data_IF_374487094653
#
_entry.id   IF_374487094653
#
_cell.length_a   1.000
_cell.length_b   1.000
_cell.length_c   1.000
_cell.angle_alpha   90.00
_cell.angle_beta   90.00
_cell.angle_gamma   90.00
#
_symmetry.space_group_name_H-M   'P 1'
#
loop_
_entity.id
_entity.type
_entity.pdbx_description
1 polymer ?
#
# COMPACT_ATOMS: atom_id res chain seq x y z
N UNK A 1 2.10 -0.57 7.18
CA UNK A 1 3.20 -0.75 7.52
C UNK A 1 3.05 -0.37 9.12
N UNK A 2 2.86 -1.64 9.53
CA UNK A 2 2.56 -1.35 10.94
C UNK A 2 3.52 -2.69 12.38
N UNK A 3 4.09 -2.11 13.22
CA UNK A 3 4.49 -2.70 15.06
C UNK A 3 2.86 -3.11 15.49
N UNK A 4 2.99 -4.59 15.56
CA UNK A 4 1.95 -4.86 16.32
C UNK A 4 1.81 -4.96 18.07
N UNK A 5 0.67 -4.22 18.16
CA UNK A 5 0.41 -3.64 19.59
C UNK A 5 1.39 -4.50 20.87
N UNK A 6 1.70 -4.20 21.44
CA UNK A 6 2.59 -5.21 22.79
C UNK A 6 3.26 -6.58 22.19
N UNK A 7 3.52 -6.33 20.81
CA UNK A 7 4.80 -7.63 20.35
C UNK A 7 5.95 -7.35 19.72
N UNK A 8 7.02 -7.66 19.15
CA UNK A 8 7.56 -7.89 18.22
C UNK A 8 7.24 -7.72 16.62
N UNK A 9 6.23 -8.28 16.73
CA UNK A 9 5.60 -8.43 15.40
C UNK A 9 5.86 -7.22 14.39
N UNK A 10 6.22 -7.43 13.47
CA UNK A 10 6.31 -6.26 12.44
C UNK A 10 5.64 -6.83 10.92
N UNK A 11 4.73 -6.20 10.23
CA UNK A 11 3.49 -6.44 9.32
C UNK A 11 3.94 -5.27 8.35
N UNK A 12 4.72 -5.89 6.78
CA UNK A 12 4.84 -5.15 6.12
C UNK A 12 6.14 -4.29 5.88
N UNK A 13 6.50 -3.68 7.42
CA UNK A 13 7.52 -2.60 7.22
C UNK A 13 9.04 -3.21 7.35
N UNK A 14 9.34 -3.65 6.08
CA UNK A 14 10.96 -3.82 6.08
C UNK A 14 12.08 -2.65 6.06
N UNK A 15 11.36 -1.45 5.85
CA UNK A 15 12.29 -0.45 6.24
C UNK A 15 12.89 -0.13 7.64
N UNK A 16 11.74 -0.53 8.64
CA UNK A 16 11.53 -0.82 10.05
C UNK A 16 12.99 -1.35 10.29
N UNK A 17 13.25 -2.41 10.03
CA UNK A 17 14.48 -3.02 10.23
C UNK A 17 15.63 -1.78 10.10
N UNK A 18 16.16 -1.22 8.83
CA UNK A 18 16.98 -0.18 8.69
C UNK A 18 17.01 0.75 9.72
N UNK A 19 16.35 1.01 10.25
CA UNK A 19 15.94 2.39 11.77
C UNK A 19 16.45 2.02 12.39
N UNK A 20 16.20 0.30 13.26
CA UNK A 20 15.98 -0.28 14.29
C UNK A 20 16.93 -1.45 14.33
N UNK A 21 18.63 -1.40 13.89
CA UNK A 21 19.23 -2.85 13.37
C UNK A 21 19.78 -3.90 14.78
N UNK A 22 18.90 -3.55 16.15
CA UNK A 22 19.13 -3.99 17.10
C UNK A 22 18.69 -4.88 17.66
N UNK A 23 17.25 -4.38 17.23
CA UNK A 23 16.31 -5.00 17.99
C UNK A 23 15.46 -6.51 17.25
N UNK A 24 15.69 -7.21 18.07
CA UNK A 24 14.48 -8.14 17.83
C UNK A 24 13.24 -8.10 17.14
N UNK A 25 13.16 -8.65 16.04
CA UNK A 25 11.59 -8.81 14.94
C UNK A 25 11.21 -9.74 14.67
N UNK A 26 9.97 -10.14 14.37
CA UNK A 26 9.92 -11.07 13.14
C UNK A 26 8.72 -10.24 12.74
N UNK A 27 8.94 -10.71 11.16
CA UNK A 27 8.18 -9.78 9.89
C UNK A 27 7.67 -10.78 9.16
N UNK A 28 6.24 -10.14 9.17
CA UNK A 28 5.06 -10.49 8.25
C UNK A 28 5.10 -9.71 6.95
N UNK A 29 4.96 -10.19 5.65
CA UNK A 29 4.96 -10.04 4.32
C UNK A 29 3.25 -10.55 4.15
N UNK A 30 2.25 -9.44 4.12
CA UNK A 30 0.85 -9.77 3.43
C UNK A 30 0.74 -10.23 2.02
N UNK A 31 1.41 -9.63 1.10
CA UNK A 31 1.74 -9.97 -0.37
C UNK A 31 2.64 -9.36 -0.83
N UNK A 32 3.02 -9.46 -2.43
CA UNK A 32 3.81 -8.89 -3.08
C UNK A 32 3.66 -7.60 -4.13
N UNK A 33 3.12 -6.76 -3.07
CA UNK A 33 3.50 -5.77 -3.82
C UNK A 33 4.35 -4.46 -3.45
N UNK A 34 4.98 -3.60 -3.96
CA UNK A 34 5.88 -3.01 -3.87
C UNK A 34 6.62 -2.04 -2.63
N UNK A 35 5.60 -1.48 -2.60
CA UNK A 35 5.03 -0.90 -1.09
C UNK A 35 5.08 -1.48 0.03
N UNK A 36 5.17 -2.97 0.18
CA UNK A 36 4.87 -3.71 1.27
C UNK A 36 6.09 -4.39 1.56
N UNK A 37 6.91 -4.43 0.24
CA UNK A 37 8.02 -5.59 0.36
C UNK A 37 9.63 -4.31 0.67
N UNK A 38 8.97 -3.26 0.34
CA UNK A 38 10.05 -1.64 0.34
C UNK A 38 11.13 -2.44 1.57
N UNK A 39 12.28 -2.56 1.41
CA UNK A 39 13.69 -2.54 2.24
C UNK A 39 13.87 -4.22 2.47
N UNK A 40 13.40 -4.96 1.61
CA UNK A 40 14.04 -6.23 1.46
C UNK A 40 14.73 -6.65 1.00
N UNK A 41 16.09 -6.98 0.51
CA UNK A 41 16.87 -7.42 -0.43
C UNK A 41 17.53 -8.36 -0.36
N UNK A 42 18.45 -9.37 -1.22
CA UNK A 42 19.14 -10.25 -1.49
C UNK A 42 19.89 -10.48 -0.07
N UNK A 43 20.34 -9.57 0.72
CA UNK A 43 21.07 -9.54 1.70
C UNK A 43 20.50 -9.57 3.04
N UNK A 44 19.07 -9.44 3.08
CA UNK A 44 18.07 -9.94 4.33
C UNK A 44 18.49 -10.53 5.20
N UNK A 45 19.14 -10.04 6.09
CA UNK A 45 19.22 -10.37 7.67
C UNK A 45 19.02 -9.81 8.96
N UNK A 46 17.87 -9.34 8.81
CA UNK A 46 17.44 -8.44 10.25
C UNK A 46 15.76 -9.24 11.22
N UNK A 47 15.80 -10.61 10.30
CA UNK A 47 14.80 -11.68 11.21
C UNK A 47 14.25 -12.28 9.56
N UNK A 48 13.25 -13.14 10.98
CA UNK A 48 12.71 -14.26 9.98
C UNK A 48 11.30 -13.61 9.07
N UNK A 49 10.84 -14.29 7.97
CA UNK A 49 9.53 -13.75 7.36
C UNK A 49 8.78 -14.44 7.35
N UNK A 50 7.68 -13.90 7.43
CA UNK A 50 6.33 -15.36 7.51
C UNK A 50 5.50 -14.77 6.19
N UNK A 51 5.05 -15.41 5.82
CA UNK A 51 3.94 -15.69 4.51
C UNK A 51 3.39 -16.20 3.95
N UNK A 52 2.55 -16.12 3.20
CA UNK A 52 1.92 -17.36 2.35
C UNK A 52 2.71 -18.26 1.17
N UNK A 53 2.61 -19.54 1.16
CA UNK A 53 3.27 -20.03 0.18
C UNK A 53 3.42 -19.52 -1.01
N UNK A 54 2.51 -18.68 -1.93
CA UNK A 54 2.45 -17.73 -2.97
C UNK A 54 3.31 -16.56 -2.43
N UNK A 55 3.17 -16.04 -1.63
CA UNK A 55 4.01 -14.92 -1.48
C UNK A 55 5.57 -15.17 -1.15
N UNK A 56 6.24 -16.19 -0.79
CA UNK A 56 6.90 -17.34 -0.67
C UNK A 56 7.55 -16.98 -1.65
N UNK A 57 6.94 -17.93 -3.02
CA UNK A 57 7.58 -18.17 -4.06
C UNK A 57 7.82 -16.86 -4.92
N UNK A 58 6.82 -16.05 -5.23
CA UNK A 58 7.16 -14.65 -5.62
C UNK A 58 8.56 -14.03 -5.15
N UNK A 59 8.08 -14.04 -3.79
CA UNK A 59 9.19 -13.13 -2.78
C UNK A 59 10.88 -13.57 -3.57
N UNK A 60 11.04 -15.21 -3.70
CA UNK A 60 12.72 -15.83 -4.15
C UNK A 60 12.66 -15.60 -5.21
N UNK A 61 11.56 -15.16 -6.53
CA UNK A 61 12.14 -15.12 -7.85
C UNK A 61 12.59 -13.80 -7.57
N UNK A 62 11.74 -12.32 -6.83
CA UNK A 62 12.47 -11.45 -7.04
C UNK A 62 14.01 -11.27 -6.57
N UNK A 63 13.77 -11.86 -4.90
CA UNK A 63 14.81 -11.89 -4.77
C UNK A 63 15.68 -12.66 -4.14
N UNK A 64 16.29 -13.89 -4.94
CA UNK A 64 16.94 -15.01 -4.46
C UNK A 64 17.74 -15.21 -3.51
N UNK A 65 18.40 -14.55 -3.38
CA UNK A 65 19.22 -14.45 -2.04
C UNK A 65 19.09 -14.31 -0.71
N UNK A 66 17.13 -13.90 -0.35
CA UNK A 66 16.99 -14.14 0.90
C UNK A 66 16.45 -15.02 1.35
N UNK A 67 16.93 -15.04 2.64
CA UNK A 67 17.05 -15.93 3.36
C UNK A 67 15.87 -16.17 4.95
N UNK A 68 15.81 -16.93 5.37
CA UNK A 68 14.95 -17.09 6.96
C UNK A 68 13.14 -16.58 6.26
N UNK A 69 12.86 -17.19 5.27
CA UNK A 69 11.57 -17.18 4.77
C UNK A 69 10.25 -18.70 5.19
N UNK A 70 9.52 -18.28 5.82
CA UNK A 70 8.93 -19.29 6.69
C UNK A 70 7.20 -18.77 6.37
N UNK A 71 6.54 -20.22 5.38
CA UNK A 71 5.45 -19.96 5.27
C UNK A 71 4.22 -20.78 6.78
N UNK A 72 3.37 -20.26 6.60
CA UNK A 72 2.12 -19.86 7.35
C UNK A 72 1.21 -21.13 6.68
N UNK A 73 0.30 -22.03 7.14
CA UNK A 73 -0.46 -22.86 6.22
C UNK A 73 -2.22 -21.83 6.38
N UNK A 74 -2.44 -21.43 5.01
CA UNK A 74 -4.54 -21.07 5.42
C UNK A 74 -5.29 -21.45 5.65
N UNK A 75 -5.91 -20.93 6.69
CA UNK A 75 -6.82 -20.92 8.19
C UNK A 75 -7.03 -22.39 8.65
N UNK A 76 -5.48 -22.03 8.89
CA UNK A 76 -4.23 -23.26 10.65
C UNK A 76 -3.86 -22.36 11.70
N UNK A 77 -4.51 -22.45 12.71
CA UNK A 77 -3.51 -21.69 13.72
C UNK A 77 -2.49 -22.49 13.45
N UNK A 78 -1.03 -21.32 13.80
CA UNK A 78 0.00 -22.03 14.29
C UNK A 78 0.67 -21.21 15.18
N UNK A 79 1.50 -21.49 15.82
CA UNK A 79 1.67 -20.81 17.06
C UNK A 79 3.62 -20.84 16.88
N UNK A 80 3.93 -19.48 16.79
CA UNK A 80 5.14 -18.91 16.76
C UNK A 80 5.52 -18.21 18.14
N UNK A 81 6.52 -18.72 18.04
CA UNK A 81 7.57 -18.46 19.69
C UNK A 81 8.44 -16.56 19.22
N UNK A 82 7.40 -15.63 20.09
CA UNK A 82 7.68 -14.47 20.08
C UNK A 82 9.24 -14.21 20.74
N UNK A 83 9.51 -14.40 22.13
CA UNK A 83 10.78 -14.84 23.27
C UNK A 83 10.49 -16.21 23.61
N UNK A 84 11.36 -16.37 24.68
CA UNK A 84 11.53 -17.87 25.78
C UNK A 84 9.89 -17.32 26.79
N UNK A 85 8.94 -16.50 27.20
CA UNK A 85 8.23 -16.04 27.68
C UNK A 85 6.46 -15.84 26.42
N UNK A 86 6.70 -16.01 25.85
CA UNK A 86 5.64 -15.50 24.91
C UNK A 86 5.57 -15.92 23.54
N UNK A 87 4.78 -16.21 23.33
CA UNK A 87 3.96 -17.01 22.12
C UNK A 87 3.11 -16.44 21.55
N UNK A 88 2.61 -16.15 20.31
CA UNK A 88 1.75 -15.98 19.51
C UNK A 88 1.10 -17.30 18.47
N UNK A 89 -0.70 -17.31 18.45
CA UNK A 89 -1.01 -18.03 17.66
C UNK A 89 -1.21 -17.51 16.26
N UNK A 90 -1.20 -17.33 15.26
CA UNK A 90 -1.41 -16.91 13.84
C UNK A 90 -2.20 -17.74 12.91
N UNK A 91 -3.11 -16.96 12.81
CA UNK A 91 -3.87 -17.37 11.29
C UNK A 91 -3.78 -17.16 10.10
N UNK A 92 -3.56 -17.52 8.77
CA UNK A 92 -3.53 -16.51 8.01
C UNK A 92 -5.06 -17.00 7.26
N UNK A 93 -5.53 -15.74 7.08
CA UNK A 93 -7.21 -15.77 6.56
C UNK A 93 -6.95 -15.31 4.64
N UNK A 94 -7.60 -15.50 3.72
CA UNK A 94 -7.67 -15.14 2.20
C UNK A 94 -8.26 -13.69 2.43
N UNK A 95 -7.18 -12.92 1.72
CA UNK A 95 -7.16 -10.91 1.52
C UNK A 95 -8.33 -10.78 0.45
N UNK A 96 -8.43 -11.70 -0.07
CA UNK A 96 -9.10 -11.46 -2.14
C UNK A 96 -8.71 -10.44 -2.18
N UNK A 97 -7.19 -10.19 -2.58
CA UNK A 97 -6.59 -8.51 -3.06
C UNK A 97 -5.76 -9.26 -4.20
N UNK A 98 -4.89 -10.12 -4.28
CA UNK A 98 -4.33 -10.69 -5.42
C UNK A 98 -3.52 -12.14 -5.05
N UNK A 99 -2.66 -12.86 -5.45
CA UNK A 99 -2.61 -14.11 -5.36
C UNK A 99 -1.49 -14.24 -4.11
N UNK A 100 -1.71 -14.91 -3.57
CA UNK A 100 -1.05 -15.27 -2.14
C UNK A 100 -1.37 -13.94 -1.13
N UNK A 101 -2.21 -13.11 -1.15
CA UNK A 101 -2.30 -12.04 -0.46
C UNK A 101 -3.17 -13.02 1.14
N UNK A 102 -3.28 -12.57 1.97
CA UNK A 102 -3.54 -12.42 3.47
C UNK A 102 -3.72 -11.47 4.51
N UNK A 103 -4.91 -11.64 4.96
CA UNK A 103 -5.51 -11.01 6.06
C UNK A 103 -4.35 -12.15 7.42
N UNK A 104 -4.04 -11.33 8.73
CA UNK A 104 -3.52 -12.13 9.35
C UNK A 104 -4.14 -11.74 10.73
N UNK A 105 -5.03 -13.28 11.57
CA UNK A 105 -5.53 -12.82 12.52
C UNK A 105 -3.67 -13.26 13.92
N UNK A 106 -4.15 -12.66 14.48
CA UNK A 106 -3.20 -12.70 15.82
C UNK A 106 -3.71 -13.09 17.28
N UNK A 107 -3.52 -13.78 18.14
CA UNK A 107 -4.04 -14.09 19.06
C UNK A 107 -2.94 -14.96 20.29
N UNK A 108 -3.27 -14.08 20.87
CA UNK A 108 -1.80 -14.81 22.45
C UNK A 108 -2.37 -13.95 23.89
N UNK A 109 -1.42 -13.21 24.78
CA UNK A 109 -0.78 -12.64 25.87
C UNK A 109 -1.93 -11.11 25.66
N UNK A 110 -1.68 -10.66 24.47
CA UNK A 110 -2.26 -9.01 24.11
C UNK A 110 -3.71 -9.14 23.73
N UNK A 111 -3.93 -10.12 23.80
CA UNK A 111 -5.81 -10.54 23.01
C UNK A 111 -5.66 -10.95 21.91
N UNK A 112 -6.38 -10.16 20.43
CA UNK A 112 -6.89 -10.55 19.19
C UNK A 112 -6.73 -9.55 18.75
N UNK A 113 -6.00 -9.49 17.55
CA UNK A 113 -5.31 -8.71 16.50
C UNK A 113 -5.96 -8.78 15.02
N UNK A 114 -6.26 -8.39 14.50
CA UNK A 114 -6.76 -8.23 13.06
C UNK A 114 -5.91 -7.79 12.21
N UNK A 115 -5.36 -7.84 11.53
CA UNK A 115 -4.46 -7.33 10.18
C UNK A 115 -4.53 -7.49 8.84
N UNK A 116 -5.52 -6.71 8.42
CA UNK A 116 -5.87 -6.59 6.88
C UNK A 116 -5.28 -6.74 5.85
N UNK A 117 -4.00 -6.64 5.46
CA UNK A 117 -2.99 -6.22 4.76
C UNK A 117 -3.36 -5.29 3.32
N UNK A 118 -3.67 -5.36 2.03
CA UNK A 118 -4.41 -5.08 1.49
C UNK A 118 -5.69 -5.82 1.20
N UNK A 119 -6.75 -5.57 0.73
CA UNK A 119 -8.30 -6.48 0.97
C UNK A 119 -9.52 -6.16 0.23
N UNK A 120 -9.97 -7.24 -0.25
CA UNK A 120 -11.27 -6.82 -1.27
C UNK A 120 -12.33 -7.74 -0.18
N UNK A 121 -12.83 -6.69 0.62
CA UNK A 121 -14.17 -7.53 1.14
C UNK A 121 -15.24 -8.44 0.08
N UNK A 122 -15.81 -9.30 0.02
CA UNK A 122 -17.09 -9.59 -0.09
C UNK A 122 -17.46 -10.74 0.89
N UNK A 123 -19.05 -10.51 0.78
CA UNK A 123 -19.75 -11.32 2.03
C UNK A 123 -19.55 -12.99 1.77
N UNK A 124 -19.11 -13.65 0.37
CA UNK A 124 -18.59 -15.01 0.58
C UNK A 124 -17.59 -15.27 1.68
N UNK A 125 -16.75 -14.39 1.88
CA UNK A 125 -15.61 -14.39 2.96
C UNK A 125 -16.13 -14.54 4.74
N UNK A 126 -17.67 -14.58 4.56
CA UNK A 126 -18.10 -14.76 5.90
C UNK A 126 -18.12 -16.71 6.22
N UNK A 127 -18.36 -17.15 5.49
CA UNK A 127 -19.15 -18.66 5.40
C UNK A 127 -17.72 -19.20 5.31
N UNK A 128 -16.44 -18.77 4.20
CA UNK A 128 -15.19 -19.37 3.70
C UNK A 128 -14.45 -19.16 5.21
N UNK A 129 -14.47 -18.31 6.06
CA UNK A 129 -13.57 -18.11 7.48
C UNK A 129 -14.26 -18.47 8.33
N UNK A 130 -14.43 -19.98 9.25
CA UNK A 130 -14.95 -20.15 10.52
C UNK A 130 -14.02 -19.75 11.51
N UNK A 131 -13.08 -19.28 11.43
CA UNK A 131 -12.26 -19.01 12.72
C UNK A 131 -12.16 -17.47 12.49
N UNK A 132 -12.78 -16.64 11.67
CA UNK A 132 -12.48 -15.27 11.93
C UNK A 132 -14.58 -15.23 12.03
N UNK A 133 -15.29 -16.02 11.31
CA UNK A 133 -16.86 -16.13 12.16
C UNK A 133 -17.15 -17.54 12.11
N UNK A 134 -17.40 -17.58 13.42
CA UNK A 134 -17.80 -19.19 13.78
C UNK A 134 -18.96 -19.36 13.58
N UNK A 135 -19.94 -20.39 13.16
CA UNK A 135 -21.11 -20.61 12.87
C UNK A 135 -21.98 -19.73 13.64
N UNK A 136 -21.92 -20.47 14.90
CA UNK A 136 -22.89 -19.25 16.21
C UNK A 136 -22.96 -17.92 15.92
N UNK A 137 -22.31 -17.71 15.52
CA UNK A 137 -22.30 -16.15 15.70
C UNK A 137 -23.15 -15.15 14.43
N UNK A 138 -23.45 -15.98 13.07
CA UNK A 138 -23.97 -15.33 12.30
C UNK A 138 -25.30 -14.60 12.88
N UNK A 139 -26.14 -15.19 13.27
CA UNK A 139 -27.14 -14.50 13.66
C UNK A 139 -28.03 -13.32 14.52
N UNK A 140 -26.48 -12.87 14.63
CA UNK A 140 -26.58 -11.66 15.50
C UNK A 140 -27.40 -10.54 14.88
N UNK A 141 -28.51 -9.66 15.73
CA UNK A 141 -29.61 -8.77 15.35
C UNK A 141 -28.50 -7.79 14.86
N UNK A 142 -27.69 -7.11 15.22
CA UNK A 142 -26.86 -5.78 15.11
C UNK A 142 -25.66 -5.76 14.05
N UNK A 143 -25.95 -7.47 13.20
CA UNK A 143 -25.01 -7.46 12.22
C UNK A 143 -23.15 -8.06 12.26
N UNK A 144 -22.87 -7.81 13.59
CA UNK A 144 -21.61 -8.37 14.37
C UNK A 144 -22.06 -9.64 13.97
N UNK A 145 -20.82 -10.89 13.44
CA UNK A 145 -20.59 -11.88 13.55
C UNK A 145 -19.51 -12.26 13.44
N UNK A 146 -18.04 -11.82 13.82
CA UNK A 146 -17.29 -12.16 14.40
C UNK A 146 -16.64 -13.04 15.88
N UNK A 147 -15.74 -13.73 16.00
CA UNK A 147 -14.92 -13.52 17.37
C UNK A 147 -15.09 -11.98 17.92
N UNK A 148 -14.99 -12.14 19.08
CA UNK A 148 -14.51 -10.62 19.59
C UNK A 148 -12.67 -10.03 19.09
N UNK A 149 -12.41 -9.04 18.35
CA UNK A 149 -11.39 -8.43 18.20
C UNK A 149 -10.89 -7.63 18.63
N UNK A 150 -9.94 -7.26 19.72
CA UNK A 150 -9.29 -5.96 20.22
C UNK A 150 -8.96 -5.15 19.66
N UNK A 151 -8.42 -5.42 18.40
CA UNK A 151 -7.76 -4.16 17.57
C UNK A 151 -7.67 -4.67 15.61
N UNK A 152 -8.47 -4.10 15.06
CA UNK A 152 -8.52 -4.01 13.68
C UNK A 152 -7.58 -2.67 13.00
N UNK A 153 -6.67 -3.23 12.02
CA UNK A 153 -5.64 -2.79 11.58
C UNK A 153 -6.56 -3.00 10.05
N UNK A 154 -7.03 -1.97 9.59
CA UNK A 154 -7.76 -2.07 8.60
C UNK A 154 -7.14 -1.28 6.86
N UNK A 155 -7.29 -1.74 6.00
CA UNK A 155 -6.89 -1.41 4.60
C UNK A 155 -7.90 -0.12 4.12
N UNK A 156 -7.33 0.88 4.27
CA UNK A 156 -8.52 2.08 4.20
C UNK A 156 -8.21 2.61 2.83
N UNK A 157 -8.06 1.79 1.72
CA UNK A 157 -7.37 2.88 0.49
C UNK A 157 -8.62 3.67 -0.04
N UNK A 158 -9.61 3.33 -0.01
CA UNK A 158 -11.07 3.91 -0.11
C UNK A 158 -11.77 4.11 0.57
N UNK A 159 -11.47 4.90 1.73
CA UNK A 159 -11.94 4.77 2.72
C UNK A 159 -12.91 6.32 2.92
N UNK A 160 -13.82 6.21 2.08
CA UNK A 160 -14.48 7.38 1.79
C UNK A 160 -15.89 7.33 1.20
N UNK A 161 -17.27 7.80 1.30
CA UNK A 161 -18.69 6.90 0.65
C UNK A 161 -18.24 7.65 -0.94
N UNK A 162 -17.59 8.88 -1.32
CA UNK A 162 -17.61 8.72 -2.64
C UNK A 162 -16.76 7.73 -3.56
N UNK A 163 -16.01 6.79 -3.11
CA UNK A 163 -15.48 5.79 -3.75
C UNK A 163 -16.79 4.80 -3.71
N UNK A 164 -17.87 4.35 -5.08
CA UNK A 164 -18.70 3.65 -5.38
C UNK A 164 -18.13 3.05 -6.77
N UNK A 165 -17.92 1.79 -6.74
CA UNK A 165 -17.36 1.05 -7.60
C UNK A 165 -18.19 -0.32 -8.08
N UNK A 166 -18.30 -0.92 -9.11
CA UNK A 166 -18.91 -2.03 -9.40
C UNK A 166 -18.34 -3.46 -8.44
N UNK A 167 -18.74 -4.30 -7.94
CA UNK A 167 -18.26 -5.99 -7.77
C UNK A 167 -17.35 -6.04 -9.01
N UNK A 168 -16.11 -7.25 -8.60
CA UNK A 168 -15.48 -7.92 -9.58
C UNK A 168 -16.28 -8.14 -10.90
N UNK A 169 -17.14 -9.00 -10.93
CA UNK A 169 -17.93 -9.35 -11.86
C UNK A 169 -18.58 -8.66 -12.36
N UNK A 170 -19.02 -7.42 -12.29
CA UNK A 170 -20.23 -6.64 -13.23
C UNK A 170 -18.89 -5.83 -13.85
N UNK A 171 -17.44 -5.72 -13.34
CA UNK A 171 -16.55 -5.18 -13.81
C UNK A 171 -15.99 -5.76 -14.90
N UNK A 172 -15.81 -7.24 -14.89
CA UNK A 172 -15.89 -8.01 -15.62
C UNK A 172 -16.35 -8.13 -16.94
N UNK A 173 -18.18 -8.05 -16.84
CA UNK A 173 -18.60 -7.85 -17.78
C UNK A 173 -18.66 -6.76 -18.46
N UNK A 174 -18.28 -5.46 -18.16
CA UNK A 174 -18.24 -4.04 -18.46
C UNK A 174 -16.82 -4.38 -19.34
N UNK A 175 -16.05 -5.40 -19.19
CA UNK A 175 -14.81 -5.90 -19.61
C UNK A 175 -15.19 -6.27 -21.25
N UNK A 176 -15.62 -7.71 -20.94
CA UNK A 176 -15.79 -8.27 -22.10
C UNK A 176 -17.07 -7.52 -23.38
N UNK A 177 -17.92 -6.25 -23.03
CA UNK A 177 -18.92 -5.37 -23.69
C UNK A 177 -17.90 -4.50 -23.95
N UNK A 178 -16.77 -4.03 -23.87
CA UNK A 178 -16.13 -3.34 -24.83
C UNK A 178 -14.96 -4.19 -25.90
N UNK A 179 -14.66 -5.56 -25.40
CA UNK A 179 -13.94 -6.12 -26.19
C UNK A 179 -14.75 -7.13 -27.50
N UNK A 180 -16.22 -7.31 -26.99
CA UNK A 180 -17.07 -7.79 -28.28
C UNK A 180 -17.72 -6.72 -28.90
N UNK A 181 -17.62 -5.39 -28.43
CA UNK A 181 -17.48 -3.91 -29.57
C UNK A 181 -17.14 -4.13 -30.18
N UNK A 182 -15.34 -4.69 -30.27
CA UNK A 182 -14.27 -4.39 -31.20
C UNK A 182 -13.74 -5.53 -31.72
N UNK A 183 -14.57 -6.55 -32.34
CA UNK A 183 -14.40 -7.63 -32.54
C UNK A 183 -13.19 -8.17 -33.52
N UNK A 184 -12.55 -7.11 -33.95
CA UNK A 184 -11.14 -7.12 -35.22
C UNK A 184 -9.89 -6.57 -34.50
N UNK A 185 -9.87 -6.40 -33.18
CA UNK A 185 -9.07 -5.72 -32.92
C UNK A 185 -7.99 -6.26 -31.52
N UNK A 186 -6.95 -6.11 -31.69
CA UNK A 186 -5.96 -7.13 -30.66
C UNK A 186 -6.15 -6.25 -29.29
N UNK A 187 -6.46 -6.60 -28.11
CA UNK A 187 -6.89 -6.38 -27.24
C UNK A 187 -5.40 -6.28 -25.82
N UNK A 188 -4.82 -5.08 -25.83
CA UNK A 188 -4.18 -4.76 -24.90
C UNK A 188 -4.83 -4.56 -23.41
N UNK A 189 -4.33 -5.27 -22.67
CA UNK A 189 -5.18 -5.12 -21.15
C UNK A 189 -3.70 -4.84 -20.33
N UNK A 190 -4.12 -3.41 -19.79
CA UNK A 190 -3.03 -2.62 -18.85
C UNK A 190 -3.46 -2.98 -17.50
N UNK A 191 -2.38 -3.65 -16.47
CA UNK A 191 -2.00 -4.04 -15.17
C UNK A 191 -0.90 -3.75 -14.74
N UNK A 192 -0.82 -3.57 -13.36
CA UNK A 192 0.26 -3.39 -12.82
C UNK A 192 1.13 -4.57 -12.47
N UNK A 193 2.46 -4.79 -11.88
CA UNK A 193 3.11 -6.11 -12.19
C UNK A 193 3.42 -7.18 -11.40
N UNK A 194 1.60 -7.39 -10.52
CA UNK A 194 1.27 -8.63 -9.70
C UNK A 194 0.09 -7.92 -9.55
N UNK A 195 -0.90 -8.71 -9.64
CA UNK A 195 -2.06 -8.94 -9.13
C UNK A 195 -3.24 -8.80 -10.60
N UNK A 196 -4.59 -9.25 -10.65
CA UNK A 196 -5.62 -9.42 -11.75
C UNK A 196 -5.10 -10.64 -12.45
N UNK A 197 -4.52 -11.46 -12.18
CA UNK A 197 -4.30 -12.92 -12.87
C UNK A 197 -5.72 -13.58 -13.30
N UNK A 198 -6.15 -13.71 -11.95
CA UNK A 198 -8.09 -14.15 -12.04
C UNK A 198 -8.53 -13.60 -13.08
N UNK A 199 -8.52 -12.35 -13.34
CA UNK A 199 -9.30 -12.02 -14.51
C UNK A 199 -8.92 -12.00 -15.86
N UNK A 200 -7.53 -12.38 -16.05
CA UNK A 200 -6.69 -12.91 -17.04
C UNK A 200 -7.29 -14.09 -17.58
N UNK A 201 -7.02 -15.12 -16.24
CA UNK A 201 -7.76 -16.75 -16.61
C UNK A 201 -9.16 -16.28 -16.94
N UNK A 202 -9.92 -15.60 -16.43
CA UNK A 202 -10.92 -15.80 -16.52
C UNK A 202 -11.40 -15.44 -18.38
N UNK A 203 -11.23 -14.18 -18.57
CA UNK A 203 -10.74 -13.48 -20.14
C UNK A 203 -10.50 -14.84 -20.69
N UNK A 204 -9.32 -15.04 -20.73
CA UNK A 204 -9.00 -16.69 -21.08
C UNK A 204 -9.92 -17.74 -21.33
N UNK A 205 -10.54 -18.34 -20.41
CA UNK A 205 -11.81 -18.91 -20.20
C UNK A 205 -12.88 -18.34 -21.29
N UNK A 206 -13.42 -17.32 -21.12
CA UNK A 206 -14.85 -16.37 -22.04
C UNK A 206 -14.28 -16.85 -23.02
N UNK A 207 -13.04 -16.33 -23.51
CA UNK A 207 -12.55 -16.23 -25.29
C UNK A 207 -12.32 -17.15 -25.98
N UNK A 208 -11.89 -18.35 -24.95
CA UNK A 208 -11.33 -19.45 -25.53
C UNK A 208 -10.08 -19.20 -26.06
N UNK A 209 -9.41 -18.77 -25.56
CA UNK A 209 -7.85 -17.99 -25.74
C UNK A 209 -6.83 -18.05 -25.03
N UNK A 210 -5.80 -17.73 -25.48
CA UNK A 210 -4.67 -17.92 -24.10
C UNK A 210 -4.03 -16.50 -24.34
N UNK A 211 -3.93 -15.93 -22.86
CA UNK A 211 -3.25 -14.23 -22.90
C UNK A 211 -1.89 -14.33 -22.92
N UNK A 212 -1.57 -13.41 -23.85
CA UNK A 212 -0.10 -13.41 -24.09
C UNK A 212 0.62 -11.97 -23.43
N UNK A 213 1.73 -12.42 -22.71
CA UNK A 213 2.57 -11.87 -21.22
C UNK A 213 3.49 -11.70 -21.83
N UNK A 214 4.27 -10.67 -20.98
CA UNK A 214 5.85 -10.73 -21.29
C UNK A 214 6.80 -11.89 -20.28
N UNK A 215 8.38 -11.92 -20.48
CA UNK A 215 8.83 -12.80 -19.94
C UNK A 215 8.58 -12.72 -18.31
N UNK A 216 8.64 -11.58 -17.84
CA UNK A 216 8.52 -11.43 -16.48
C UNK A 216 7.30 -11.87 -15.97
N UNK A 217 6.43 -11.75 -16.33
CA UNK A 217 5.04 -12.08 -16.00
C UNK A 217 5.11 -13.44 -16.08
N UNK A 218 5.46 -13.82 -16.88
CA UNK A 218 5.17 -15.18 -17.26
C UNK A 218 6.40 -16.19 -16.31
N UNK A 219 7.56 -15.39 -15.72
CA UNK A 219 7.74 -16.21 -14.71
C UNK A 219 6.89 -15.77 -13.39
N UNK A 220 6.39 -15.08 -13.50
CA UNK A 220 5.64 -14.53 -11.72
C UNK A 220 4.36 -15.79 -11.93
N UNK A 221 3.79 -15.56 -12.85
CA UNK A 221 2.67 -16.81 -12.93
C UNK A 221 3.22 -18.46 -12.59
N UNK A 222 4.11 -18.57 -13.59
CA UNK A 222 4.62 -19.76 -13.46
C UNK A 222 5.11 -20.14 -12.09
N UNK A 223 5.73 -19.26 -10.85
CA UNK A 223 6.08 -19.39 -9.72
C UNK A 223 4.76 -19.37 -8.88
N UNK A 224 4.23 -18.66 -9.14
CA UNK A 224 2.72 -19.41 -8.21
C UNK A 224 1.92 -20.12 -8.72
N UNK A 225 2.41 -20.52 -9.75
CA UNK A 225 1.58 -22.24 -9.96
C UNK A 225 0.23 -21.56 -10.54
N UNK A 226 0.20 -20.56 -10.56
CA UNK A 226 -1.09 -20.30 -11.31
C UNK A 226 -2.14 -20.36 -12.58
N UNK A 227 -2.37 -21.62 -13.67
CA UNK A 227 -3.36 -21.72 -14.12
C UNK A 227 -2.31 -21.20 -15.05
N UNK A 228 -0.99 -21.83 -15.24
CA UNK A 228 -0.17 -21.28 -16.32
C UNK A 228 -0.28 -21.64 -17.88
N UNK A 229 -1.22 -22.60 -18.40
CA UNK A 229 -1.40 -23.32 -18.96
C UNK A 229 -2.47 -21.98 -19.93
N UNK A 230 -2.96 -21.21 -19.35
CA UNK A 230 -3.81 -19.70 -19.96
C UNK A 230 -2.91 -18.46 -20.37
N UNK A 231 -1.14 -18.60 -20.20
CA UNK A 231 -0.15 -17.76 -20.07
C UNK A 231 0.48 -18.43 -21.39
N UNK A 232 0.87 -17.42 -22.74
CA UNK A 232 1.54 -17.73 -23.37
C UNK A 232 2.82 -16.68 -23.74
N UNK A 233 4.52 -16.62 -23.85
CA UNK A 233 5.22 -15.58 -24.40
C UNK A 233 4.91 -15.48 -26.10
N UNK A 234 4.40 -16.77 -26.77
CA UNK A 234 3.94 -16.02 -28.24
C UNK A 234 2.85 -15.38 -28.45
N UNK A 235 2.95 -14.39 -29.10
CA UNK A 235 2.39 -13.42 -29.50
C UNK A 235 1.05 -13.83 -30.67
N UNK A 236 1.43 -14.79 -31.44
CA UNK A 236 0.53 -15.24 -32.59
C UNK A 236 -0.26 -16.51 -31.94
N UNK A 237 -0.20 -17.02 -31.04
CA UNK A 237 -1.24 -17.74 -30.03
C UNK A 237 -2.69 -16.91 -29.69
N UNK A 238 -1.78 -15.65 -28.77
CA UNK A 238 -2.95 -15.29 -28.41
C UNK A 238 -3.44 -13.57 -28.55
N UNK A 239 -4.79 -13.27 -28.91
CA UNK A 239 -4.92 -11.88 -29.55
C UNK A 239 -5.16 -10.91 -28.29
N UNK A 240 -5.52 -11.37 -27.08
CA UNK A 240 -5.11 -10.59 -25.72
C UNK A 240 -3.76 -10.50 -25.33
N UNK A 241 -3.15 -9.39 -25.04
CA UNK A 241 -1.93 -8.65 -24.67
C UNK A 241 -1.88 -8.03 -23.63
N UNK A 242 -1.44 -8.45 -22.41
CA UNK A 242 -1.21 -8.01 -21.09
C UNK A 242 0.40 -7.01 -21.29
N UNK A 243 -0.19 -5.75 -21.32
CA UNK A 243 1.22 -4.99 -21.16
C UNK A 243 1.03 -3.59 -20.07
N UNK A 244 2.13 -3.09 -19.16
CA UNK A 244 2.33 -2.06 -18.78
C UNK A 244 1.68 -0.72 -18.98
N UNK A 245 0.88 -0.29 -18.17
CA UNK A 245 0.45 1.24 -18.81
C UNK A 245 1.28 2.17 -19.08
N UNK A 246 2.43 2.07 -18.99
CA UNK A 246 3.73 2.92 -19.73
C UNK A 246 3.67 2.95 -21.31
N UNK A 247 3.79 1.52 -21.24
CA UNK A 247 3.61 1.07 -23.16
C UNK A 247 2.55 1.27 -23.99
N UNK A 248 1.39 1.65 -22.98
CA UNK A 248 0.52 2.21 -24.18
C UNK A 248 -0.10 2.92 -25.33
N UNK A 249 0.99 4.04 -24.95
CA UNK A 249 0.60 5.02 -26.28
C UNK A 249 2.04 4.46 -27.44
N UNK A 250 3.03 3.60 -26.94
CA UNK A 250 3.61 3.34 -28.09
C UNK A 250 2.49 2.25 -28.82
N UNK A 251 1.86 1.34 -27.94
CA UNK A 251 1.44 0.40 -29.02
C UNK A 251 0.44 0.40 -29.69
N UNK A 252 -0.79 1.21 -28.98
CA UNK A 252 -1.44 1.84 -30.48
C UNK A 252 -1.38 3.06 -30.99
N UNK A 253 0.03 2.96 -31.76
CA UNK A 253 -0.07 2.92 -33.18
C UNK A 253 -0.47 2.64 -33.80
N UNK A 254 -0.56 0.97 -33.93
CA UNK A 254 -1.01 -0.52 -34.49
C UNK A 254 -2.94 0.53 -34.81
N UNK A 255 -3.62 0.87 -35.78
CA UNK A 255 -4.80 1.08 -35.28
C UNK A 255 -5.93 0.19 -35.15
N UNK A 256 -5.30 -0.97 -35.68
CA UNK A 256 -6.41 -2.45 -35.42
C UNK A 256 -5.81 -3.08 -34.00
N UNK A 257 -6.15 -1.89 -32.62
CA UNK A 257 -5.71 -2.28 -31.43
C UNK A 257 -6.53 -1.04 -30.71
N UNK A 258 -7.41 -1.86 -29.59
CA UNK A 258 -7.03 -1.16 -28.47
C UNK A 258 -6.43 -1.50 -26.63
N UNK A 259 -6.95 -0.59 -26.14
CA UNK A 259 -6.11 -0.48 -24.70
C UNK A 259 -6.71 -0.83 -23.88
N UNK A 260 -7.24 -1.48 -22.49
CA UNK A 260 -8.43 -1.34 -21.30
C UNK A 260 -7.56 -1.27 -20.18
N UNK A 261 -7.54 -0.05 -19.26
CA UNK A 261 -6.94 -0.46 -17.98
C UNK A 261 -8.09 -0.37 -17.25
N UNK A 262 -7.46 -1.26 -16.05
CA UNK A 262 -8.35 -2.06 -15.10
C UNK A 262 -7.68 -1.70 -14.08
N UNK A 263 -8.48 -0.44 -13.37
CA UNK A 263 -8.01 0.54 -12.02
C UNK A 263 -9.42 -0.11 -11.51
N UNK A 264 -8.82 0.44 -10.02
CA UNK A 264 -9.73 0.60 -8.64
C UNK A 264 -10.39 2.09 -8.87
N UNK A 265 -9.91 3.15 -9.57
CA UNK A 265 -9.85 4.69 -9.77
C UNK A 265 -10.56 4.57 -10.84
N UNK A 266 -12.32 4.56 -10.93
CA UNK A 266 -12.56 5.37 -12.29
C UNK A 266 -14.17 5.67 -11.15
N UNK A 267 -14.02 6.61 -10.47
CA UNK A 267 -15.43 7.71 -10.62
C UNK A 267 -15.27 8.59 -11.95
N UNK A 268 -15.01 7.96 -12.96
CA UNK A 268 -14.77 8.24 -14.21
C UNK A 268 -16.37 8.42 -14.55
N UNK A 269 -16.99 9.42 -15.51
CA UNK A 269 -18.21 9.58 -15.81
C UNK A 269 -18.64 8.96 -17.41
N UNK A 270 -16.97 8.80 -17.82
CA UNK A 270 -16.43 8.33 -19.38
C UNK A 270 -15.33 7.24 -18.73
N UNK A 271 -16.15 6.12 -19.14
CA UNK A 271 -14.92 4.58 -19.38
C UNK A 271 -14.18 4.48 -20.64
N UNK A 272 -15.19 5.40 -21.34
CA UNK A 272 -13.93 5.09 -23.13
C UNK A 272 -13.11 6.96 -23.25
N UNK A 273 -12.01 6.88 -23.27
CA UNK A 273 -11.63 7.99 -24.15
C UNK A 273 -11.82 8.88 -25.46
N UNK A 274 -11.32 9.87 -25.41
CA UNK A 274 -12.16 10.85 -26.47
C UNK A 274 -11.18 9.73 -27.86
N UNK A 275 -10.38 9.15 -27.88
CA UNK A 275 -9.94 8.39 -29.11
C UNK A 275 -10.77 7.35 -29.37
N UNK A 276 -11.70 6.74 -28.78
CA UNK A 276 -12.28 5.55 -28.83
C UNK A 276 -11.33 4.19 -28.75
N UNK A 277 -10.30 4.17 -28.53
CA UNK A 277 -9.58 3.48 -28.10
C UNK A 277 -8.84 2.80 -26.92
N UNK A 278 -8.89 3.81 -26.36
CA UNK A 278 -8.69 3.71 -24.44
C UNK A 278 -10.04 3.57 -23.98
N UNK A 279 -9.56 2.68 -22.91
CA UNK A 279 -11.02 2.50 -22.18
C UNK A 279 -10.61 1.97 -21.41
N UNK A 280 -11.00 2.69 -19.83
CA UNK A 280 -10.60 2.31 -18.44
C UNK A 280 -11.79 1.57 -17.86
N UNK A 281 -11.86 0.87 -17.02
CA UNK A 281 -12.96 -0.01 -16.36
C UNK A 281 -12.48 -0.14 -14.82
N UNK A 282 -13.24 0.21 -14.15
CA UNK A 282 -13.49 0.20 -12.15
C UNK A 282 -13.23 -1.19 -11.55
N UNK A 283 -12.42 -2.10 -11.71
CA UNK A 283 -11.88 -3.39 -11.77
C UNK A 283 -10.90 -3.23 -10.60
N UNK A 284 -11.85 -3.19 -9.16
CA UNK A 284 -10.28 -2.67 -7.78
C UNK A 284 -10.15 -3.73 -7.70
N UNK A 285 -8.97 -4.28 -7.04
CA UNK A 285 -8.43 -5.19 -5.63
C UNK A 285 -8.92 -4.95 -4.39
N UNK A 286 -9.15 -3.71 -4.06
CA UNK A 286 -9.42 -3.05 -2.62
C UNK A 286 -10.91 -2.87 -2.53
N UNK A 287 -11.12 -2.95 -1.45
CA UNK A 287 -12.70 -2.68 -0.79
C UNK A 287 -12.87 -1.84 -1.12
N UNK A 288 -14.43 -1.66 -1.66
CA UNK A 288 -15.31 0.29 -2.02
C UNK A 288 -15.35 0.36 -0.36
N UNK A 289 -16.15 1.57 -0.21
CA UNK A 289 -16.90 1.83 1.15
C UNK A 289 -17.73 1.03 1.50
N UNK A 290 -18.88 0.81 1.07
CA UNK A 290 -19.97 -0.12 0.94
C UNK A 290 -19.17 -1.21 1.68
N UNK A 291 -18.16 -1.95 0.65
CA UNK A 291 -17.65 -3.36 1.02
C UNK A 291 -17.15 -3.17 2.58
N UNK A 292 -16.37 -2.14 2.65
CA UNK A 292 -15.46 -2.08 3.81
C UNK A 292 -16.66 -1.46 4.87
N UNK A 293 -17.68 -0.97 4.59
CA UNK A 293 -18.47 -0.88 5.82
C UNK A 293 -19.36 -2.27 6.26
N UNK A 294 -19.70 -3.47 5.36
CA UNK A 294 -19.83 -3.85 5.76
C UNK A 294 -18.84 -4.80 6.37
N UNK A 295 -17.84 -5.12 5.87
CA UNK A 295 -16.48 -5.61 6.93
C UNK A 295 -16.87 -5.34 8.19
N UNK A 296 -16.48 -4.10 8.56
CA UNK A 296 -16.08 -3.30 9.38
C UNK A 296 -17.52 -3.87 10.49
N UNK A 297 -18.92 -3.88 10.02
CA UNK A 297 -20.02 -3.77 10.41
C UNK A 297 -19.90 -5.06 11.06
N UNK A 298 -19.48 -6.29 10.00
CA UNK A 298 -19.23 -7.88 10.80
C UNK A 298 -18.11 -7.63 11.74
N UNK A 299 -17.26 -7.19 11.96
CA UNK A 299 -16.27 -7.37 13.26
C UNK A 299 -16.64 -6.37 14.16
N UNK A 300 -17.10 -5.41 13.93
CA UNK A 300 -17.14 -4.68 15.43
C UNK A 300 -16.19 -4.67 15.91
N UNK A 301 -15.09 -3.78 15.90
CA UNK A 301 -13.66 -4.01 16.87
C UNK A 301 -13.59 -2.91 17.79
N UNK A 302 -12.71 -3.09 19.04
CA UNK A 302 -12.84 -2.78 20.26
C UNK A 302 -11.77 -1.47 20.04
N UNK A 303 -10.80 -1.28 18.74
CA UNK A 303 -9.97 -0.39 18.17
C UNK A 303 -9.95 -0.44 17.07
N UNK A 304 -9.95 0.79 16.61
CA UNK A 304 -9.57 0.52 14.93
C UNK A 304 -8.22 1.23 14.12
N UNK A 305 -7.48 0.71 13.52
CA UNK A 305 -6.49 1.44 12.83
C UNK A 305 -6.05 1.47 11.50
N UNK A 306 -5.25 2.41 11.24
CA UNK A 306 -4.97 2.23 9.65
C UNK A 306 -3.71 1.93 9.19
N UNK A 307 -4.21 0.76 8.15
CA UNK A 307 -2.81 0.25 7.42
C UNK A 307 -1.88 1.33 6.63
N UNK A 308 -2.78 1.83 5.85
CA UNK A 308 -2.05 2.97 5.17
C UNK A 308 -2.27 4.24 6.24
N UNK A 309 -0.71 4.70 6.32
CA UNK A 309 -0.58 5.89 6.95
C UNK A 309 -0.23 7.07 6.80
N UNK A 310 -1.48 8.21 6.61
CA UNK A 310 -0.65 9.63 5.87
C UNK A 310 0.64 10.35 6.48
N UNK A 311 1.65 9.81 5.82
CA UNK A 311 3.19 10.63 5.85
C UNK A 311 2.51 12.10 5.95
N UNK A 312 1.94 12.70 7.56
CA UNK A 312 2.22 14.11 7.32
C UNK A 312 3.68 14.97 7.73
N UNK A 313 5.24 14.09 7.64
CA UNK A 313 6.39 14.43 7.39
C UNK A 313 7.21 14.72 6.16
N UNK A 314 7.57 16.30 6.43
CA UNK A 314 8.52 16.77 5.13
C UNK A 314 9.13 15.71 4.13
N UNK A 315 8.70 16.26 2.84
CA UNK A 315 9.19 16.04 1.16
C UNK A 315 10.37 15.33 1.32
N UNK A 316 10.13 14.04 1.27
CA UNK A 316 10.90 13.33 0.42
C UNK A 316 10.46 13.61 -1.39
N UNK A 317 11.67 13.58 -1.81
CA UNK A 317 12.28 14.24 -2.60
C UNK A 317 11.61 12.90 -4.08
N UNK A 318 10.54 12.75 -4.38
CA UNK A 318 9.82 12.21 -5.29
C UNK A 318 10.57 11.85 -6.60
N UNK A 319 11.89 10.77 -6.67
CA UNK A 319 12.49 10.49 -7.82
C UNK A 319 11.66 9.77 -8.59
N UNK A 320 11.48 10.45 -10.29
CA UNK A 320 10.62 10.00 -11.57
C UNK A 320 10.14 8.62 -11.45
N UNK A 321 9.16 8.18 -11.23
CA UNK A 321 8.31 7.13 -12.27
C UNK A 321 6.74 7.37 -12.17
N UNK A 322 6.52 7.20 -13.04
CA UNK A 322 5.38 7.88 -13.65
C UNK A 322 3.49 7.63 -12.96
N UNK A 323 2.65 8.52 -13.21
CA UNK A 323 1.66 8.84 -13.06
C UNK A 323 0.71 7.36 -12.32
N UNK A 324 1.21 6.86 -11.18
CA UNK A 324 0.97 5.63 -10.03
C UNK A 324 0.78 6.72 -8.74
N UNK A 325 2.18 7.76 -8.99
CA UNK A 325 2.58 8.99 -8.37
C UNK A 325 0.83 9.81 -8.17
N UNK A 326 0.59 10.22 -9.01
CA UNK A 326 -0.41 11.45 -9.25
C UNK A 326 -1.99 10.44 -8.48
N UNK A 327 -2.27 9.56 -8.59
CA UNK A 327 -3.35 8.05 -7.85
C UNK A 327 -3.39 8.61 -6.13
N UNK A 328 -2.04 8.07 -6.16
CA UNK A 328 -1.30 8.01 -4.88
C UNK A 328 -1.42 9.45 -3.55
N UNK A 329 -0.88 10.41 -4.53
CA UNK A 329 -0.93 11.87 -4.41
C UNK A 329 -2.54 12.51 -4.10
N UNK A 330 -3.72 12.11 -4.82
CA UNK A 330 -5.05 12.49 -5.15
C UNK A 330 -5.04 11.86 -3.85
N UNK A 331 -5.53 10.82 -3.67
CA UNK A 331 -6.26 9.91 -2.26
C UNK A 331 -5.72 10.57 -0.59
N UNK A 332 -3.81 10.91 -1.21
CA UNK A 332 -3.20 11.30 0.26
C UNK A 332 -3.61 12.19 0.58
N UNK A 333 -4.04 13.53 -0.79
CA UNK A 333 -4.69 14.97 -0.14
C UNK A 333 -6.50 14.34 -0.09
N UNK A 334 -6.76 13.88 -0.33
CA UNK A 334 -8.61 13.69 0.16
C UNK A 334 -8.09 13.61 1.52
N UNK A 335 -9.20 14.33 2.56
CA UNK A 335 -9.32 13.54 3.56
C UNK A 335 -10.83 13.07 3.66
N UNK A 336 -10.12 11.47 3.83
CA UNK A 336 -11.18 10.16 3.56
C UNK A 336 -11.92 10.35 5.28
N UNK A 337 -13.36 10.52 4.84
CA UNK A 337 -14.02 10.54 6.21
C UNK A 337 -15.03 9.66 6.42
N UNK A 338 -14.55 8.44 5.75
CA UNK A 338 -15.45 6.74 5.93
C UNK A 338 -14.55 6.32 7.83
N UNK A 339 -13.39 6.83 8.20
CA UNK A 339 -12.61 5.96 8.96
C UNK A 339 -13.31 6.81 10.43
N UNK A 340 -13.81 7.81 10.39
CA UNK A 340 -14.04 8.90 11.23
C UNK A 340 -15.52 8.23 12.19
N UNK A 341 -16.23 7.90 10.79
CA UNK A 341 -17.22 7.16 10.96
C UNK A 341 -17.61 5.54 11.22
N UNK A 342 -16.60 4.73 10.88
CA UNK A 342 -16.48 3.65 11.25
C UNK A 342 -15.80 3.38 12.88
N UNK A 343 -14.84 4.94 13.12
CA UNK A 343 -14.70 4.92 14.97
C UNK A 343 -15.75 5.10 15.22
N UNK A 344 -17.12 5.84 15.19
CA UNK A 344 -17.64 7.13 15.97
C UNK A 344 -19.25 5.79 16.20
N UNK A 345 -19.28 4.22 14.75
CA UNK A 345 -20.21 3.54 14.56
C UNK A 345 -20.37 1.71 14.89
N UNK A 346 -18.95 1.72 14.86
CA UNK A 346 -18.31 0.73 14.95
C UNK A 346 -17.24 -0.15 16.31
N UNK A 347 -16.84 0.63 16.63
CA UNK A 347 -15.61 0.88 17.61
C UNK A 347 -16.42 1.24 19.40
N UNK A 348 -16.04 0.32 20.24
CA UNK A 348 -16.60 0.25 21.62
C UNK A 348 -15.17 -0.07 22.59
N UNK A 349 -14.32 0.52 22.98
CA UNK A 349 -13.59 0.65 24.09
C UNK A 349 -13.81 -0.60 25.08
N UNK A 350 -14.79 -0.36 25.48
CA UNK A 350 -15.27 -1.11 26.54
C UNK A 350 -15.35 -2.59 26.43
N UNK A 351 -15.27 -3.08 25.20
CA UNK A 351 -15.26 -4.72 24.62
C UNK A 351 -13.74 -4.97 24.14
N UNK A 352 -12.48 -4.36 24.71
CA UNK A 352 -11.31 -4.93 25.28
C UNK A 352 -11.38 -5.71 26.38
N UNK A 353 -10.94 -7.17 25.43
CA UNK A 353 -10.36 -8.33 26.54
C UNK A 353 -9.61 -7.49 27.35
N UNK A 354 -9.47 -8.27 28.77
CA UNK A 354 -9.06 -8.05 30.09
C UNK A 354 -7.35 -8.32 29.95
N UNK A 355 -6.97 -8.78 29.19
CA UNK A 355 -5.72 -9.26 28.53
C UNK A 355 -4.90 -8.01 28.56
N UNK A 356 -5.70 -7.40 26.63
CA UNK A 356 -5.38 -6.02 26.12
C UNK A 356 -5.15 -4.93 27.04
N UNK A 357 -6.26 -4.98 27.60
CA UNK A 357 -6.84 -3.56 29.14
C UNK A 357 -5.70 -3.57 29.79
N UNK A 358 -5.24 -4.98 30.56
CA UNK A 358 -4.37 -5.24 31.38
C UNK A 358 -3.04 -4.49 30.98
N UNK A 359 -2.78 -4.49 29.69
CA UNK A 359 -1.27 -4.32 29.28
C UNK A 359 -1.57 -3.02 28.93
N UNK A 360 -2.46 -2.25 28.48
CA UNK A 360 -2.58 -0.76 27.75
C UNK A 360 -2.37 -0.38 28.48
N UNK A 361 -2.82 -0.71 29.61
CA UNK A 361 -3.14 0.24 30.63
C UNK A 361 -1.72 0.62 32.29
N UNK A 362 -1.32 -0.44 31.78
CA UNK A 362 -0.19 -0.54 32.62
C UNK A 362 1.05 -0.67 32.06
N UNK A 363 1.79 0.88 32.41
CA UNK A 363 2.85 1.13 31.77
C UNK A 363 4.26 0.10 31.96
N UNK A 364 4.19 -0.74 33.78
CA UNK A 364 5.29 -1.18 33.72
C UNK A 364 5.22 -2.48 33.38
N UNK A 365 3.91 -3.39 32.67
CA UNK A 365 3.81 -4.23 32.14
C UNK A 365 4.43 -4.36 30.71
N UNK A 366 4.17 -2.90 30.35
CA UNK A 366 4.74 -3.05 28.63
C UNK A 366 5.93 -2.58 28.92
N UNK A 367 6.87 -2.22 29.62
CA UNK A 367 8.09 -2.06 29.60
C UNK A 367 8.88 -3.59 29.83
N UNK A 368 8.32 -4.41 30.88
CA UNK A 368 8.64 -5.72 31.23
C UNK A 368 8.31 -6.44 29.79
N UNK A 369 7.23 -6.38 29.10
CA UNK A 369 7.25 -7.22 27.70
C UNK A 369 7.69 -6.60 26.72
N UNK A 370 8.66 -5.25 26.62
CA UNK A 370 9.13 -5.00 25.44
C UNK A 370 10.70 -5.48 26.16
N UNK A 371 10.88 -5.43 27.32
CA UNK A 371 12.53 -5.84 27.45
C UNK A 371 12.63 -7.66 27.21
N UNK A 372 11.84 -8.38 27.64
CA UNK A 372 11.70 -9.45 27.48
C UNK A 372 11.17 -10.04 25.68
N UNK A 373 10.87 -9.24 25.01
CA UNK A 373 11.04 -9.38 23.71
C UNK A 373 12.10 -8.81 22.82
N UNK A 374 12.81 -8.32 23.47
CA UNK A 374 13.96 -7.49 22.71
C UNK A 374 14.13 -6.56 22.22
N UNK A 375 12.73 -5.59 21.92
CA UNK A 375 12.54 -4.34 21.64
C UNK A 375 13.44 -3.24 22.85
N UNK A 376 13.39 -3.19 23.81
CA UNK A 376 14.26 -2.01 25.10
C UNK A 376 15.63 -2.57 24.62
N UNK A 377 16.36 -1.80 23.86
CA UNK A 377 17.57 -1.56 23.77
C UNK A 377 18.54 -1.60 25.03
N UNK A 378 19.72 -2.52 25.51
CA UNK A 378 20.11 -2.62 25.94
C UNK A 378 21.59 -1.60 26.44
N UNK A 379 22.05 -1.11 27.64
CA UNK A 379 23.30 -0.12 27.50
C UNK A 379 24.09 -0.11 26.04
N UNK A 380 24.69 -1.15 26.27
CA UNK A 380 25.41 -2.10 25.38
C UNK A 380 24.99 -1.62 23.83
N UNK A 381 23.70 -1.68 23.38
CA UNK A 381 23.36 -1.67 22.22
C UNK A 381 23.37 0.08 21.93
N UNK A 382 22.72 0.45 22.61
CA UNK A 382 23.23 2.39 23.23
C UNK A 382 24.32 2.46 22.64
N UNK A 383 25.71 1.78 23.29
CA UNK A 383 26.76 2.26 22.59
C UNK A 383 27.40 1.90 20.72
N UNK A 384 26.80 0.76 20.76
CA UNK A 384 27.15 0.37 19.60
C UNK A 384 26.01 1.39 18.53
N UNK A 385 24.91 1.55 18.82
CA UNK A 385 24.47 2.58 17.96
C UNK A 385 25.19 3.69 18.32
N UNK A 386 25.39 4.46 18.76
CA UNK A 386 26.61 5.83 19.05
C UNK A 386 27.49 5.67 18.53
N UNK A 387 28.45 4.17 18.37
CA UNK A 387 29.79 4.06 17.65
C UNK A 387 29.19 4.11 16.03
N UNK A 388 28.36 3.32 15.72
CA UNK A 388 27.74 3.53 14.23
C UNK A 388 27.65 4.83 13.65
N UNK A 389 26.85 5.24 14.45
CA UNK A 389 26.13 6.31 14.12
C UNK A 389 27.65 7.71 14.06
N UNK A 390 28.51 7.65 14.83
CA UNK A 390 29.90 8.17 15.11
C UNK A 390 30.71 7.94 13.95
N UNK A 391 30.79 6.59 13.60
CA UNK A 391 31.36 5.90 12.33
C UNK A 391 30.92 6.68 10.97
N UNK A 392 29.40 6.70 10.89
CA UNK A 392 28.81 7.21 9.72
C UNK A 392 28.89 8.43 9.42
N UNK A 393 28.67 9.09 10.54
CA UNK A 393 29.02 10.62 10.21
C UNK A 393 30.26 11.25 9.66
N UNK A 394 31.15 10.30 10.26
CA UNK A 394 32.79 10.24 10.08
C UNK A 394 33.52 9.74 9.38
N UNK A 395 32.64 9.01 8.08
CA UNK A 395 33.10 8.08 6.98
C UNK A 395 34.04 9.15 6.13
N UNK A 396 33.44 10.66 6.13
CA UNK A 396 34.66 10.95 5.18
C UNK A 396 36.37 11.60 6.05
N UNK A 397 36.06 11.41 7.40
CA UNK A 397 37.25 11.26 7.73
C UNK A 397 38.06 10.00 7.89
N UNK A 398 37.13 8.79 8.56
CA UNK A 398 38.11 7.61 8.58
C UNK A 398 38.35 6.62 7.00
N UNK A 399 37.55 7.48 6.19
CA UNK A 399 38.24 6.92 4.53
C UNK A 399 39.84 7.28 4.09
N UNK A 400 40.09 8.89 4.60
CA UNK A 400 41.47 9.28 4.35
C UNK A 400 42.23 8.50 5.54
N UNK A 401 42.21 8.23 6.05
CA UNK A 401 43.28 7.40 7.05
C UNK A 401 43.22 5.84 6.71
N UNK A 402 42.73 5.54 5.45
CA UNK A 402 43.07 3.93 4.89
C UNK A 402 43.80 4.02 3.38
N UNK A 403 44.25 5.40 3.37
CA UNK A 403 45.08 5.84 2.17
C UNK A 403 46.44 6.09 2.71
N UNK A 404 46.90 6.07 3.25
CA UNK A 404 48.19 6.11 3.63
C UNK A 404 49.20 4.70 3.71
N UNK A 405 49.35 3.72 3.24
CA UNK A 405 50.24 2.65 3.08
C UNK A 405 50.95 2.43 1.32
N UNK A 406 52.17 3.26 1.21
CA UNK A 406 52.87 3.42 0.23
C UNK A 406 53.21 1.91 -0.26
N UNK A 407 52.88 1.64 -1.36
CA UNK A 407 53.32 0.43 -2.19
C UNK A 407 53.78 0.91 -3.86
N UNK A 408 54.69 1.18 -4.27
CA UNK A 408 55.60 1.42 -6.00
C UNK A 408 54.61 1.60 -6.84
N UNK A 409 54.82 2.80 -7.40
CA UNK A 409 54.40 2.84 -8.69
C UNK A 409 54.72 2.07 -9.73
N UNK A 410 54.07 1.27 -10.84
CA UNK A 410 54.73 1.27 -12.30
C UNK A 410 53.60 1.80 -13.20
N UNK A 411 54.25 1.80 -14.40
CA UNK A 411 53.78 3.06 -14.95
C UNK A 411 53.01 2.27 -15.87
N UNK A 412 52.49 2.46 -17.15
CA UNK A 412 51.83 3.06 -18.40
C UNK A 412 50.06 2.69 -18.62
N UNK A 413 49.50 2.86 -19.41
CA UNK A 413 49.78 4.10 -20.38
C UNK A 413 48.41 5.10 -20.55
N UNK A 414 48.56 5.76 -21.48
CA UNK A 414 47.25 6.72 -21.62
C UNK A 414 46.11 6.57 -22.46
N UNK A 415 45.19 6.98 -21.94
CA UNK A 415 43.87 6.89 -22.50
C UNK A 415 42.54 7.79 -22.14
N UNK A 416 43.20 9.04 -22.73
CA UNK A 416 41.76 9.99 -23.14
C UNK A 416 40.59 10.38 -21.95
N UNK A 417 40.52 10.99 -20.97
CA UNK A 417 38.82 11.88 -20.86
C UNK A 417 38.75 12.97 -20.73
N UNK A 418 38.49 13.86 -21.74
CA UNK A 418 37.71 14.77 -22.20
C UNK A 418 36.31 14.64 -21.11
N UNK A 419 36.34 15.62 -20.46
CA UNK A 419 35.29 15.71 -19.35
C UNK A 419 35.37 16.76 -18.45
N UNK A 420 35.13 17.85 -19.04
CA UNK A 420 35.52 19.06 -18.27
C UNK A 420 34.42 19.34 -17.36
N UNK A 421 34.85 19.37 -16.08
CA UNK A 421 34.31 19.35 -14.75
C UNK A 421 33.93 20.74 -14.61
N UNK A 422 34.04 21.62 -15.32
CA UNK A 422 34.31 23.42 -15.40
C UNK A 422 33.19 23.86 -16.45
N UNK A 423 32.53 22.83 -17.34
CA UNK A 423 31.56 23.58 -17.84
C UNK A 423 29.98 23.42 -16.82
N UNK A 424 29.80 22.11 -16.15
CA UNK A 424 28.41 21.71 -15.35
C UNK A 424 28.68 23.08 -14.03
N UNK A 425 29.96 23.72 -13.68
CA UNK A 425 29.63 24.16 -12.89
C UNK A 425 29.43 25.34 -12.90
N UNK A 426 29.86 26.13 -14.55
CA UNK A 426 29.46 27.73 -14.78
C UNK A 426 27.45 27.49 -15.28
N UNK A 427 27.13 26.37 -16.07
CA UNK A 427 25.63 26.30 -15.81
C UNK A 427 24.91 26.15 -14.69
N UNK A 428 25.44 25.66 -13.09
CA UNK A 428 24.97 25.85 -12.51
C UNK A 428 24.76 26.98 -11.71
N UNK A 429 25.83 27.80 -11.81
CA UNK A 429 25.98 29.33 -11.77
C UNK A 429 24.76 30.51 -12.21
N UNK A 430 24.59 30.17 -13.46
CA UNK A 430 23.75 30.89 -14.04
C UNK A 430 22.21 30.48 -13.88
N UNK A 431 21.94 29.19 -13.51
CA UNK A 431 20.30 28.82 -13.56
C UNK A 431 20.31 29.62 -11.59
N UNK A 432 20.91 29.72 -11.14
CA UNK A 432 20.60 30.29 -9.72
C UNK A 432 20.64 31.92 -9.90
N UNK A 433 21.31 32.28 -10.64
CA UNK A 433 21.00 34.09 -10.57
C UNK A 433 20.03 34.05 -11.40
N UNK A 434 19.05 33.34 -12.18
CA UNK A 434 17.94 33.19 -13.48
C UNK A 434 16.82 33.43 -12.48
N UNK A 435 16.78 32.46 -11.35
CA UNK A 435 15.79 32.35 -10.57
C UNK A 435 15.76 33.41 -8.91
N UNK A 436 16.88 33.84 -9.21
CA UNK A 436 16.88 34.90 -8.20
C UNK A 436 16.25 36.71 -9.33
N UNK A 437 16.65 36.93 -10.50
CA UNK A 437 15.72 37.99 -11.10
C UNK A 437 14.56 37.56 -11.09
N UNK A 438 13.71 36.44 -11.06
CA UNK A 438 12.37 36.25 -11.55
C UNK A 438 11.36 36.83 -10.21
N UNK A 439 12.26 36.78 -9.15
CA UNK A 439 11.40 36.70 -7.85
C UNK A 439 11.09 38.09 -7.30
N UNK A 440 11.57 39.17 -8.34
CA UNK A 440 12.17 40.37 -8.06
C UNK A 440 10.48 41.81 -8.93
N UNK A 441 9.99 40.65 -9.70
CA UNK A 441 8.71 41.39 -10.63
C UNK A 441 7.60 41.12 -9.63
N UNK A 442 7.41 41.07 -8.87
CA UNK A 442 6.26 41.47 -8.29
C UNK A 442 5.72 42.55 -7.80
N UNK A 443 4.43 43.48 -8.29
CA UNK A 443 4.27 44.84 -7.96
C UNK A 443 3.60 44.78 -6.62
N UNK A 444 3.71 45.85 -5.75
CA UNK A 444 2.90 45.58 -4.32
C UNK A 444 2.06 46.31 -4.30
N UNK A 445 0.78 45.50 -3.68
CA UNK A 445 -0.75 46.09 -3.70
C UNK A 445 -0.30 46.67 -2.08
N UNK A 446 -0.60 48.19 -1.86
CA UNK A 446 -0.83 48.22 -1.11
C UNK A 446 -1.76 48.50 0.25
N UNK A 447 -1.48 48.47 1.34
CA UNK A 447 -1.92 48.59 2.43
C UNK A 447 -2.06 49.69 3.54
N UNK A 448 -2.38 50.53 3.36
CA UNK A 448 -2.47 51.37 4.23
C UNK A 448 -3.79 52.66 3.83
N UNK A 449 -5.21 52.26 4.19
CA UNK A 449 -5.51 53.73 4.74
C UNK A 449 -7.03 53.25 5.65
N UNK A 450 -7.48 53.67 6.69
CA UNK A 450 -8.37 54.17 7.02
C UNK A 450 -8.72 53.24 8.73
N UNK A 451 -8.23 53.80 9.62
CA UNK A 451 -8.84 54.09 11.05
C UNK A 451 -9.72 55.64 10.70
N UNK A 452 -10.51 54.97 11.67
CA UNK A 452 -11.21 55.91 12.48
C UNK A 452 -12.96 56.62 11.95
N UNK A 453 -13.78 56.04 12.57
CA UNK A 453 -15.25 56.16 13.06
C UNK A 453 -16.17 55.63 13.01
N UNK A 454 -16.59 54.88 14.25
CA UNK A 454 -17.65 55.70 15.65
C UNK A 454 -18.93 55.81 14.65
N UNK A 455 -19.75 55.01 14.86
CA UNK A 455 -20.64 55.30 15.98
C UNK A 455 -22.17 55.58 15.50
N UNK A 456 -23.07 55.30 16.35
CA UNK A 456 -24.28 55.68 16.86
C UNK A 456 -25.54 56.21 15.23
N UNK A 457 -26.62 55.63 15.93
CA UNK A 457 -28.08 56.45 16.04
C UNK A 457 -29.13 56.01 14.87
N UNK A 458 -29.91 54.79 15.37
CA UNK A 458 -31.63 55.03 15.45
C UNK A 458 -32.24 54.87 13.64
N UNK A 459 -32.79 53.85 14.10
CA UNK A 459 -34.61 53.47 14.01
C UNK A 459 -35.29 54.53 13.68
N UNK A 460 -36.83 54.26 12.75
CA UNK A 460 -38.02 54.70 12.53
C UNK A 460 -38.67 53.97 11.51
N UNK A 461 -39.47 52.63 11.78
CA UNK A 461 -40.77 52.67 11.63
C UNK A 461 -41.32 52.40 10.16
N UNK A 462 -41.94 51.24 10.18
CA UNK A 462 -43.09 51.09 9.64
C UNK A 462 -43.69 51.16 8.42
N UNK A 463 -44.58 50.12 8.14
CA UNK A 463 -45.19 49.66 7.52
C UNK A 463 -45.79 48.51 6.31
N UNK A 464 -46.47 46.69 7.20
CA UNK A 464 -47.34 46.35 6.17
C UNK A 464 -48.14 46.50 5.00
N UNK A 465 -48.00 44.68 5.23
CA UNK A 465 -48.99 44.16 4.14
C UNK A 465 -48.87 43.36 2.96
N UNK A 466 -49.26 41.95 3.24
CA UNK A 466 -49.19 41.09 2.23
C UNK A 466 -50.05 41.59 1.29
N UNK A 467 -50.76 40.82 0.46
CA UNK A 467 -50.09 39.06 -0.32
C UNK A 467 -50.56 38.93 -1.32
N UNK A 468 -50.20 37.76 -2.23
CA UNK A 468 -51.03 37.66 -3.09
C UNK A 468 -49.81 36.74 -4.40
N UNK A 469 -49.57 35.02 -3.82
CA UNK A 469 -50.22 34.35 -4.71
C UNK A 469 -49.54 33.78 -6.67
N UNK A 470 -48.35 32.93 -6.51
CA UNK A 470 -48.82 31.70 -7.28
C UNK A 470 -50.11 31.77 -8.47
N UNK A 471 -49.15 31.61 -9.78
CA UNK A 471 -49.39 30.29 -10.27
C UNK A 471 -48.50 29.61 -10.80
#
# INVERSE_FOLDING_TARGET
MVLISYTNIIVDDFGYARRNPLKRYIYFLTHMHSDHYQGISNGWDYGQIFCSTVTKALLLVKFPGVKGVMTIPMKTPTEIELCKKYKVKVTFLDANHCPGAVMILFQGYFGTILHTGDMRFNMEMIPKNPQLYPPQNISNENGKCSIDIDELILDNTYCDPIFKFPNRDEAFKMLCEIIDKNPNNRVFLCVDSVGKEELMVELAKHYDTVIVVNEQRYEIVTAMNFYVEYFTLDKTQGWIEVIRKGEVEERLKDKNTIAITATGWANTTSYQMPDNRRYVIPYSLHSNFNEMHQFVKSIQPALLQKVVKNNTGKSSKIYNITQFSQYMVTLHHIKQRGFEFFLKNYTDEKRLSQEYRSIMMDSRKQREINQELGIELSEQDHQIINQTMFQDTNQNIFQKQKQVRKGYKFEQPETNKNFKITQFIRAKKQLVNTEKALQQDVIPVDKEKRKDNNAEITEVTKQTKDPIIID
#
